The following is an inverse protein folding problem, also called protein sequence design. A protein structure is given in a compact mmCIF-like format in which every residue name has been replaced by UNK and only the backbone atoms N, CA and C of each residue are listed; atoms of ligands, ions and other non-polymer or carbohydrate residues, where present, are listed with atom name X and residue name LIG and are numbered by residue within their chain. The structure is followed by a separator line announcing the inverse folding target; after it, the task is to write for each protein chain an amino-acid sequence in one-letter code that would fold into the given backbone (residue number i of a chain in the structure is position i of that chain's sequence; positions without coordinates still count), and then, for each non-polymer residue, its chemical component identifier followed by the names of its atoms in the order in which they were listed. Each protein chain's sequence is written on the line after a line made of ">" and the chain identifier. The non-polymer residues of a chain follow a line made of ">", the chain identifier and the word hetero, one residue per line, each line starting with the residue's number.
data_IF_639401305564
#
_entry.id   IF_639401305564
#
_cell.length_a   1.000
_cell.length_b   1.000
_cell.length_c   1.000
_cell.angle_alpha   90.00
_cell.angle_beta   90.00
_cell.angle_gamma   90.00
#
_symmetry.space_group_name_H-M   'P 1'
#
loop_
_entity.id
_entity.type
_entity.pdbx_description
1 polymer ?
#
# COMPACT_ATOMS: atom_id res chain seq x y z
N UNK A 1 10.19 -3.07 30.72
CA UNK A 1 10.25 -3.07 29.18
C UNK A 1 10.32 -4.86 28.42
N UNK A 2 9.80 -4.48 27.09
CA UNK A 2 9.86 -6.29 26.61
C UNK A 2 10.76 -6.63 25.39
N UNK A 3 11.38 -7.70 25.44
CA UNK A 3 11.82 -7.20 23.91
C UNK A 3 11.67 -8.39 23.14
N UNK A 4 11.55 -8.74 22.12
CA UNK A 4 10.38 -9.25 21.02
C UNK A 4 11.42 -10.34 20.09
N UNK A 5 11.60 -11.63 20.52
CA UNK A 5 12.66 -12.15 19.47
C UNK A 5 12.72 -11.87 18.14
N UNK A 6 13.87 -12.00 17.58
CA UNK A 6 14.30 -11.68 16.69
C UNK A 6 13.45 -12.52 15.36
N UNK A 7 13.21 -13.98 15.78
CA UNK A 7 12.34 -14.39 15.04
C UNK A 7 11.29 -14.38 15.10
N UNK A 8 10.60 -13.84 15.77
CA UNK A 8 8.74 -13.24 15.70
C UNK A 8 9.30 -11.97 15.02
N UNK A 9 9.95 -11.26 15.20
CA UNK A 9 10.21 -10.00 14.55
C UNK A 9 10.75 -10.20 13.01
N UNK A 10 11.11 -11.20 13.04
CA UNK A 10 10.88 -11.55 11.12
C UNK A 10 9.66 -12.10 10.39
N UNK A 11 9.24 -13.20 11.19
CA UNK A 11 7.92 -13.52 10.59
C UNK A 11 7.04 -12.80 10.84
N UNK A 12 7.13 -11.85 11.59
CA UNK A 12 5.74 -10.34 11.70
C UNK A 12 6.17 -9.10 10.81
N UNK A 13 7.65 -9.25 10.28
CA UNK A 13 8.11 -8.10 9.55
C UNK A 13 7.39 -6.95 10.29
N UNK A 14 8.25 -7.07 11.72
CA UNK A 14 8.17 -6.18 12.54
C UNK A 14 9.63 -5.58 12.38
N UNK A 15 9.76 -3.93 11.68
CA UNK A 15 11.25 -3.21 12.17
C UNK A 15 11.00 -2.55 12.74
N UNK A 16 12.53 -1.88 12.75
CA UNK A 16 12.92 -0.58 13.77
C UNK A 16 12.08 0.37 13.62
N UNK A 17 11.11 1.27 14.83
CA UNK A 17 10.56 1.71 14.54
C UNK A 17 9.17 1.67 14.28
N UNK A 18 8.68 0.53 14.12
CA UNK A 18 7.41 -0.06 13.73
C UNK A 18 6.46 0.38 15.07
N UNK A 19 5.13 0.95 14.94
CA UNK A 19 4.02 0.93 15.55
C UNK A 19 3.45 -0.42 16.14
N UNK A 20 3.13 -0.45 17.16
CA UNK A 20 2.15 -2.23 17.72
C UNK A 20 1.55 -1.37 18.56
N UNK A 21 0.36 -2.03 18.61
CA UNK A 21 -0.66 -1.60 19.86
C UNK A 21 -0.29 -3.09 20.49
N UNK A 22 -0.85 -3.07 22.13
CA UNK A 22 -0.92 -4.06 23.22
C UNK A 22 -1.81 -4.24 23.72
N UNK A 23 -2.48 -5.41 23.71
CA UNK A 23 -3.68 -5.36 24.32
C UNK A 23 -3.62 -6.50 25.40
N UNK A 24 -4.30 -6.85 26.07
CA UNK A 24 -4.55 -7.56 27.12
C UNK A 24 -5.53 -8.30 27.28
N UNK A 25 -5.75 -9.62 27.84
CA UNK A 25 -6.84 -10.36 27.87
C UNK A 25 -7.65 -10.84 29.13
N UNK A 26 -8.39 -11.39 29.54
CA UNK A 26 -9.00 -11.85 31.25
C UNK A 26 -8.18 -13.10 31.21
N UNK A 27 -7.28 -13.95 30.19
CA UNK A 27 -6.77 -14.74 30.78
C UNK A 27 -5.07 -14.60 30.89
N UNK A 28 -4.84 -13.66 31.08
CA UNK A 28 -3.38 -13.17 31.34
C UNK A 28 -2.38 -12.67 29.95
N UNK A 29 -2.98 -13.08 28.96
CA UNK A 29 -2.56 -12.78 27.92
C UNK A 29 -1.77 -11.48 27.72
N UNK A 30 -1.20 -10.77 27.11
CA UNK A 30 -0.33 -10.04 26.47
C UNK A 30 -0.22 -9.92 24.71
N UNK A 31 -1.20 -9.42 24.00
CA UNK A 31 -0.79 -9.68 22.81
C UNK A 31 -0.62 -8.17 21.66
N UNK A 32 0.30 -8.51 21.07
CA UNK A 32 0.94 -7.37 20.54
C UNK A 32 0.56 -7.37 18.94
N UNK A 33 -0.01 -6.68 18.43
CA UNK A 33 -0.37 -6.54 17.03
C UNK A 33 0.15 -5.79 16.20
N UNK A 34 0.17 -5.43 15.16
CA UNK A 34 1.05 -4.45 14.20
C UNK A 34 0.05 -3.67 13.85
N UNK A 35 0.29 -2.13 14.31
CA UNK A 35 -0.67 -0.79 13.81
C UNK A 35 -0.68 -0.76 12.75
N UNK A 36 -1.45 -0.64 11.51
CA UNK A 36 -1.59 -0.13 9.87
C UNK A 36 -2.18 1.05 10.01
N UNK A 37 -2.03 2.42 10.05
CA UNK A 37 -2.74 3.73 10.19
C UNK A 37 -3.46 3.76 8.75
N UNK A 38 -2.86 3.39 7.60
CA UNK A 38 -3.65 2.98 6.26
C UNK A 38 -4.81 2.33 6.69
N UNK A 39 -4.45 0.89 7.49
CA UNK A 39 -5.62 0.00 7.57
C UNK A 39 -7.02 0.46 8.40
N UNK A 40 -6.41 1.43 9.40
CA UNK A 40 -7.46 2.35 10.10
C UNK A 40 -8.93 2.70 8.82
N UNK A 41 -8.34 3.24 8.04
CA UNK A 41 -8.72 4.12 6.75
C UNK A 41 -9.46 3.19 6.15
N UNK A 42 -9.42 1.82 5.91
CA UNK A 42 -9.81 0.99 5.09
C UNK A 42 -11.26 1.25 4.70
N UNK A 43 -12.40 1.85 5.03
CA UNK A 43 -13.60 1.83 4.16
C UNK A 43 -13.67 3.01 3.72
N UNK A 44 -12.71 4.50 4.08
CA UNK A 44 -12.59 5.05 3.44
C UNK A 44 -11.75 5.30 2.43
N UNK A 45 -10.47 4.50 2.44
CA UNK A 45 -9.89 3.77 1.29
C UNK A 45 -10.45 3.57 0.56
N UNK A 46 -11.27 2.30 0.59
CA UNK A 46 -12.29 1.54 -0.03
C UNK A 46 -12.96 3.21 -1.40
N UNK A 47 -13.41 4.01 -0.34
CA UNK A 47 -14.25 4.52 -1.49
C UNK A 47 -13.49 5.44 -2.42
N UNK A 48 -12.63 6.03 -1.82
CA UNK A 48 -11.71 6.90 -2.63
C UNK A 48 -10.96 5.83 -3.76
N UNK A 49 -10.32 5.18 -3.44
CA UNK A 49 -10.35 3.68 -4.38
C UNK A 49 -10.99 3.86 -5.26
N UNK A 50 -12.13 3.44 -4.85
CA UNK A 50 -13.22 3.07 -6.06
C UNK A 50 -13.83 4.67 -7.36
N UNK A 51 -13.50 5.55 -6.37
CA UNK A 51 -14.30 6.85 -7.39
C UNK A 51 -12.61 6.88 -8.16
N UNK A 52 -11.48 6.75 -7.46
CA UNK A 52 -10.14 6.80 -8.61
C UNK A 52 -10.35 6.03 -9.60
N UNK A 53 -10.89 4.88 -9.72
CA UNK A 53 -10.40 3.69 -10.02
C UNK A 53 -11.62 3.99 -11.24
N UNK A 54 -12.62 4.92 -11.45
CA UNK A 54 -13.64 5.01 -12.07
C UNK A 54 -13.05 6.30 -12.98
N UNK A 55 -12.39 7.27 -12.50
CA UNK A 55 -11.42 8.36 -12.96
C UNK A 55 -10.60 8.02 -13.96
N UNK A 56 -9.83 7.01 -13.42
CA UNK A 56 -8.30 6.94 -14.27
C UNK A 56 -8.71 5.61 -15.09
N UNK A 57 -9.98 4.64 -14.80
CA UNK A 57 -10.19 3.24 -15.35
C UNK A 57 -9.07 2.14 -15.22
N UNK A 58 -8.25 2.44 -14.27
CA UNK A 58 -7.61 1.19 -13.98
C UNK A 58 -8.04 0.71 -12.50
N UNK A 59 -7.37 -0.69 -12.18
CA UNK A 59 -7.36 -1.02 -10.57
C UNK A 59 -6.92 -0.10 -9.77
N UNK A 60 -7.20 0.21 -9.04
CA UNK A 60 -6.99 0.74 -7.50
C UNK A 60 -6.22 0.02 -6.13
N UNK A 61 -5.37 0.24 -5.98
CA UNK A 61 -4.73 -0.81 -4.57
C UNK A 61 -4.45 0.60 -3.98
N UNK A 62 -5.04 0.33 -2.39
CA UNK A 62 -4.46 1.76 -1.58
C UNK A 62 -3.69 0.22 -0.43
N UNK A 63 -2.32 0.60 -0.33
CA UNK A 63 -1.62 -0.63 0.72
C UNK A 63 -1.18 0.14 1.58
N UNK A 64 -1.38 -0.82 2.81
CA UNK A 64 -0.42 -0.44 4.03
C UNK A 64 1.09 -0.79 3.34
N UNK A 65 2.11 -0.92 4.58
CA UNK A 65 3.62 -1.15 4.72
C UNK A 65 4.00 -2.98 4.25
N UNK A 66 2.74 -3.37 4.76
CA UNK A 66 2.81 -4.96 4.02
C UNK A 66 1.54 -5.74 3.30
N UNK A 67 0.72 -4.72 3.02
CA UNK A 67 -0.33 -5.69 2.27
C UNK A 67 -1.27 -4.24 1.68
N UNK A 68 -2.33 -4.97 0.95
CA UNK A 68 -3.55 -4.42 0.10
C UNK A 68 -4.42 -4.06 1.26
N UNK A 69 -5.08 -2.99 2.25
CA UNK A 69 -5.81 -2.84 2.40
C UNK A 69 -7.13 -2.40 1.64
N UNK A 70 -7.06 -2.00 0.66
CA UNK A 70 -8.19 -1.42 -0.26
C UNK A 70 -8.34 -1.48 -1.64
N UNK A 71 -8.91 -2.33 -2.65
CA UNK A 71 -8.96 -2.45 -3.86
C UNK A 71 -10.06 -2.34 -4.88
N UNK A 72 -10.05 -1.12 -5.53
CA UNK A 72 -11.50 -0.58 -6.21
C UNK A 72 -11.18 -1.57 -7.59
N UNK A 73 -11.76 -1.66 -8.96
CA UNK A 73 -11.80 -1.72 -10.12
C UNK A 73 -11.91 -3.56 -10.82
N UNK A 74 -11.93 -3.83 -11.91
CA UNK A 74 -12.09 -5.37 -12.35
C UNK A 74 -11.59 -6.28 -11.99
N UNK A 75 -10.31 -6.19 -11.69
CA UNK A 75 -9.31 -7.33 -10.55
C UNK A 75 -9.33 -6.88 -9.47
N UNK A 76 -9.92 -6.66 -8.54
CA UNK A 76 -9.56 -6.13 -6.98
C UNK A 76 -9.78 -7.11 -6.30
N UNK A 77 -10.30 -8.33 -6.57
CA UNK A 77 -10.21 -9.48 -5.74
C UNK A 77 -8.99 -10.43 -5.82
N UNK A 78 -8.43 -9.79 -6.92
CA UNK A 78 -6.81 -10.54 -6.89
C UNK A 78 -6.01 -9.74 -6.21
N UNK A 79 -6.10 -8.63 -5.71
CA UNK A 79 -5.45 -8.17 -4.84
C UNK A 79 -5.78 -7.72 -3.29
N UNK A 80 -7.14 -7.98 -3.38
CA UNK A 80 -7.06 -7.93 -1.74
C UNK A 80 -6.87 -8.82 -0.54
N UNK A 81 -6.06 -7.72 0.43
CA UNK A 81 -5.70 -8.13 1.16
C UNK A 81 -4.11 -9.62 1.29
N UNK A 82 -3.92 -9.37 -0.01
CA UNK A 82 -2.72 -10.09 -0.45
C UNK A 82 -1.56 -9.17 -0.36
N UNK A 83 -0.29 -9.75 0.40
CA UNK A 83 1.17 -9.30 0.71
C UNK A 83 1.77 -8.48 -0.48
N UNK A 84 2.08 -7.62 0.31
CA UNK A 84 3.02 -6.15 -1.41
C UNK A 84 4.37 -6.82 -1.63
N UNK A 85 4.66 -6.58 -2.74
CA UNK A 85 5.80 -7.10 -3.16
C UNK A 85 7.19 -6.54 -2.31
N UNK A 86 8.57 -7.29 -2.13
CA UNK A 86 9.55 -6.14 -2.20
C UNK A 86 10.27 -5.53 -2.56
N UNK A 87 9.70 -5.33 -4.08
CA UNK A 87 9.83 -4.53 -4.83
C UNK A 87 9.37 -3.07 -4.81
N UNK A 88 7.99 -3.31 -4.07
CA UNK A 88 6.97 -2.37 -3.60
C UNK A 88 7.61 -1.79 -2.87
N UNK A 89 7.80 -2.32 -1.57
CA UNK A 89 8.23 -2.21 -0.34
C UNK A 89 9.62 -1.23 -0.44
N UNK A 90 10.81 -1.84 -1.05
CA UNK A 90 12.08 -0.91 -1.58
C UNK A 90 11.43 0.78 -1.93
N UNK A 91 10.55 0.64 -3.21
CA UNK A 91 10.16 1.74 -3.51
C UNK A 91 9.76 2.65 -2.52
N UNK A 92 8.79 2.44 -1.43
CA UNK A 92 8.86 2.81 -0.49
C UNK A 92 9.10 3.16 0.28
N UNK A 93 10.63 2.13 0.82
CA UNK A 93 11.38 3.09 1.54
C UNK A 93 12.78 4.09 0.95
N UNK A 94 12.03 3.58 -0.17
CA UNK A 94 13.06 5.52 -1.21
C UNK A 94 12.16 6.27 -1.34
N UNK A 95 11.21 6.43 -0.81
CA UNK A 95 9.83 7.25 -0.72
C UNK A 95 9.73 7.93 -2.39
N UNK A 96 9.45 6.75 -3.50
CA UNK A 96 9.63 7.68 -4.63
C UNK A 96 8.35 6.82 -5.72
N UNK A 97 7.90 7.88 -6.39
CA UNK A 97 6.69 7.48 -6.93
C UNK A 97 7.34 6.46 -8.39
N UNK A 98 6.67 5.61 -8.70
CA UNK A 98 6.87 4.89 -10.40
C UNK A 98 5.81 4.94 -11.07
N UNK A 99 6.55 5.07 -12.34
CA UNK A 99 5.27 5.32 -13.29
C UNK A 99 6.09 4.38 -14.54
N UNK A 100 5.53 3.60 -15.17
CA UNK A 100 5.59 2.33 -16.10
C UNK A 100 5.77 3.32 -17.20
N UNK A 101 7.00 2.47 -17.64
CA UNK A 101 7.39 3.24 -19.07
C UNK A 101 7.25 2.46 -20.32
N UNK A 102 7.41 2.86 -21.61
CA UNK A 102 6.94 2.08 -22.54
C UNK A 102 7.97 1.07 -22.71
N UNK A 103 7.26 -0.20 -23.33
CA UNK A 103 8.26 -1.07 -23.32
C UNK A 103 8.04 -2.31 -22.09
N UNK A 104 7.99 -1.74 -21.45
CA UNK A 104 8.02 -2.98 -20.01
C UNK A 104 9.31 -2.52 -19.15
N UNK A 105 10.60 -1.90 -19.59
CA UNK A 105 11.28 -1.51 -18.83
C UNK A 105 11.70 -1.29 -17.74
N UNK A 106 11.04 -1.15 -16.87
CA UNK A 106 10.93 -0.64 -15.11
C UNK A 106 10.15 -1.42 -14.94
N UNK A 107 9.40 -2.40 -14.91
CA UNK A 107 8.14 -3.10 -14.69
C UNK A 107 8.27 -3.53 -12.96
N UNK A 108 7.44 -2.43 -12.62
CA UNK A 108 7.46 -3.31 -10.70
C UNK A 108 5.80 -4.11 -10.81
N UNK A 109 5.89 -5.12 -10.11
CA UNK A 109 4.90 -6.23 -9.22
C UNK A 109 4.66 -5.42 -8.04
N UNK A 110 3.36 -4.95 -7.57
CA UNK A 110 2.94 -4.25 -6.55
C UNK A 110 3.20 -5.68 -5.65
N UNK A 111 2.01 -6.46 -6.30
CA UNK A 111 1.46 -7.77 -5.49
C UNK A 111 2.36 -9.08 -5.54
N UNK A 112 3.16 -9.73 -4.52
CA UNK A 112 3.13 -10.95 -4.61
C UNK A 112 2.24 -11.91 -4.93
N UNK A 113 2.99 -13.11 -6.17
CA UNK A 113 2.28 -14.27 -6.36
C UNK A 113 0.87 -13.39 -7.37
N UNK A 114 0.70 -11.99 -7.87
CA UNK A 114 0.16 -11.95 -8.77
C UNK A 114 0.81 -11.10 -9.97
N UNK A 115 0.98 -12.00 -11.28
CA UNK A 115 1.81 -11.34 -12.48
C UNK A 115 0.96 -10.46 -12.54
N UNK A 116 0.94 -8.78 -12.26
CA UNK A 116 0.11 -7.42 -12.67
C UNK A 116 1.35 -6.67 -12.51
N UNK A 117 1.11 -5.77 -13.11
CA UNK A 117 2.35 -4.79 -12.53
C UNK A 117 1.69 -3.35 -12.84
N UNK A 118 2.51 -2.66 -11.83
CA UNK A 118 2.13 -0.66 -11.48
C UNK A 118 1.90 0.16 -12.96
N UNK A 119 0.95 0.61 -13.00
CA UNK A 119 1.24 1.78 -14.05
C UNK A 119 1.79 3.01 -13.14
N UNK A 120 1.09 3.29 -12.23
CA UNK A 120 1.92 4.44 -11.15
C UNK A 120 2.04 3.35 -9.62
N UNK A 121 2.52 3.77 -8.98
CA UNK A 121 3.24 3.65 -7.54
C UNK A 121 3.04 5.12 -6.74
N UNK A 122 2.14 5.93 -5.61
CA UNK A 122 3.14 6.44 -5.13
C UNK A 122 2.91 6.22 -3.26
N UNK A 123 3.87 7.09 -2.87
CA UNK A 123 4.00 6.54 -1.78
C UNK A 123 2.97 7.79 -0.81
N UNK A 124 2.45 7.11 0.10
CA UNK A 124 1.60 7.77 1.24
C UNK A 124 2.79 8.09 2.29
N UNK A 125 2.62 9.28 2.49
CA UNK A 125 3.74 9.96 3.66
C UNK A 125 2.84 10.51 4.59
N UNK A 126 2.68 10.89 5.90
CA UNK A 126 1.92 11.25 6.98
C UNK A 126 3.04 11.44 7.68
N UNK A 127 3.32 13.20 8.48
CA UNK A 127 4.31 13.55 9.25
C UNK A 127 5.47 13.43 8.81
N UNK A 128 5.71 12.90 7.78
CA UNK A 128 7.44 12.03 7.08
C UNK A 128 7.45 10.70 7.16
N UNK A 129 6.61 10.18 8.08
CA UNK A 129 6.47 8.85 7.68
C UNK A 129 6.44 8.37 6.84
N UNK A 130 6.81 7.26 6.41
CA UNK A 130 6.11 6.18 5.02
C UNK A 130 5.26 5.49 5.89
N UNK A 131 3.96 4.96 5.54
CA UNK A 131 2.78 4.56 5.93
C UNK A 131 2.15 3.49 4.53
N UNK A 132 2.26 3.85 3.72
CA UNK A 132 1.78 2.62 2.66
C UNK A 132 1.84 3.50 1.24
N UNK A 133 1.37 3.31 0.23
CA UNK A 133 1.59 3.57 -1.29
C UNK A 133 0.04 3.04 -1.79
N UNK A 134 -0.29 4.52 -2.96
CA UNK A 134 -1.38 4.24 -3.80
C UNK A 134 -0.81 3.38 -5.26
N UNK A 135 -1.31 2.02 -5.58
CA UNK A 135 -0.95 2.17 -7.12
C UNK A 135 -2.28 1.92 -7.57
N UNK A 136 -2.25 2.17 -8.94
CA UNK A 136 -2.48 1.85 -10.75
C UNK A 136 -2.35 0.67 -11.22
N UNK A 137 -3.24 -0.18 -11.04
CA UNK A 137 -2.83 -1.49 -12.30
C UNK A 137 -2.54 -1.25 -13.31
N UNK A 138 -1.91 -1.60 -14.23
CA UNK A 138 -1.39 -1.23 -15.64
C UNK A 138 -2.44 -2.11 -16.63
N UNK A 139 -2.94 -2.14 -17.22
CA UNK A 139 -3.81 -2.53 -18.14
C UNK A 139 -2.60 -4.01 -18.78
N UNK A 140 -3.63 -4.88 -19.29
CA UNK A 140 -2.66 -6.14 -20.28
C UNK A 140 -2.36 -5.51 -20.90
N UNK A 141 -2.64 -4.87 -22.14
CA UNK A 141 -2.36 -4.02 -22.84
C UNK A 141 -0.90 -3.66 -23.63
N UNK A 142 -0.42 -3.12 -21.65
CA UNK A 142 0.58 -2.55 -21.48
C UNK A 142 0.75 -1.01 -21.57
N UNK A 143 -0.42 -0.51 -21.78
CA UNK A 143 -0.67 0.85 -22.09
C UNK A 143 0.15 1.95 -20.55
N UNK A 144 0.59 2.78 -20.97
CA UNK A 144 1.55 3.69 -19.89
C UNK A 144 0.37 4.78 -19.20
N UNK A 145 0.65 4.88 -18.41
CA UNK A 145 -0.20 6.04 -17.62
C UNK A 145 -0.12 7.45 -18.38
N UNK A 146 -1.57 8.35 -18.08
CA UNK A 146 -1.51 10.10 -18.65
C UNK A 146 -0.99 10.61 -17.55
N UNK A 147 -0.61 11.93 -17.78
CA UNK A 147 0.49 12.55 -16.63
C UNK A 147 -0.92 13.18 -15.73
N UNK A 148 -2.51 12.92 -16.40
CA UNK A 148 -3.42 12.83 -15.60
C UNK A 148 -3.65 11.71 -14.45
N UNK A 149 -3.12 10.47 -14.74
CA UNK A 149 -3.45 9.64 -14.35
C UNK A 149 -2.17 9.33 -13.15
N UNK A 150 -0.94 9.33 -13.57
CA UNK A 150 0.39 10.02 -12.45
C UNK A 150 -0.22 11.04 -11.02
N UNK A 151 -0.61 12.50 -11.84
CA UNK A 151 -1.25 13.05 -10.99
C UNK A 151 -2.24 12.74 -9.87
N UNK A 152 -3.40 12.13 -10.60
CA UNK A 152 -4.30 11.63 -9.65
C UNK A 152 -4.01 10.57 -8.54
N UNK A 153 -3.19 9.74 -9.13
CA UNK A 153 -2.25 9.07 -7.57
C UNK A 153 -1.66 9.68 -7.23
N UNK A 154 -0.72 10.62 -7.30
CA UNK A 154 -0.14 11.33 -6.32
C UNK A 154 -1.15 12.20 -5.33
N UNK A 155 -2.34 12.39 -5.89
CA UNK A 155 -2.89 13.64 -5.09
C UNK A 155 -3.72 12.72 -4.36
N UNK A 156 -4.37 11.24 -4.69
CA UNK A 156 -4.30 10.29 -3.63
C UNK A 156 -3.59 10.20 -2.39
N UNK A 157 -2.71 9.57 -2.72
CA UNK A 157 -1.80 9.31 -1.61
C UNK A 157 -1.52 10.81 -1.02
N UNK A 158 -1.05 12.25 -0.79
CA UNK A 158 -0.92 12.69 -0.44
C UNK A 158 -2.65 12.99 0.17
N UNK A 159 -3.63 12.82 -0.32
CA UNK A 159 -4.57 13.21 0.47
C UNK A 159 -5.08 12.30 1.81
N UNK A 160 -4.83 10.80 1.41
CA UNK A 160 -4.73 9.46 2.76
C UNK A 160 -3.46 9.92 3.37
N UNK A 161 -2.43 10.44 3.08
CA UNK A 161 -1.52 10.78 4.49
C UNK A 161 -1.73 11.99 4.97
N UNK A 162 -2.54 12.78 4.74
CA UNK A 162 -3.35 14.02 4.96
C UNK A 162 -4.14 13.51 6.15
N UNK A 163 -4.98 12.54 5.73
CA UNK A 163 -6.31 12.30 6.68
C UNK A 163 -5.46 11.42 7.93
N UNK A 164 -4.31 11.15 7.87
CA UNK A 164 -3.64 10.02 8.89
C UNK A 164 -2.84 10.94 9.86
N UNK A 165 -3.12 12.50 9.55
CA UNK A 165 -1.76 13.62 10.18
C UNK A 165 -2.57 14.09 11.34
N UNK A 166 -3.95 13.50 11.88
CA UNK A 166 -5.18 14.25 12.82
C UNK A 166 -4.48 13.87 13.95
#
# INVERSE_FOLDING_TARGET
>A
RVVIPKEIRRTMRIREGDPLEIFTDNDGEVVFKKYSPVGELSPFAAQYADVLSRACGMTVLVCDRDRVVAAAGNCRKDFLERRISGALEDLMDKRQTHVAQPGGQNRLQPVEAVERYAAVAAPILANGDMTGAVCMVQPETGAVPSDGDIKLAQVAAAFLGKQLEE
#
